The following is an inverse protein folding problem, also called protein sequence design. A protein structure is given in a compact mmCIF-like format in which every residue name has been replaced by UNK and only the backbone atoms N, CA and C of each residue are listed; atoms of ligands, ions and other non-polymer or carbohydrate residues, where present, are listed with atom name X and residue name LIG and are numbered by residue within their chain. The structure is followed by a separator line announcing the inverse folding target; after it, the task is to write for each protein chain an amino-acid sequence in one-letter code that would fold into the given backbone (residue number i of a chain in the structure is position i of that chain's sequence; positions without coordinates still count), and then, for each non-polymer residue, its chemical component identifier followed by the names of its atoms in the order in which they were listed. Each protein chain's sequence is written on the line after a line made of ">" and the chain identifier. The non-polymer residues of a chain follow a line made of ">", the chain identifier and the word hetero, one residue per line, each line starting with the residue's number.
data_IF_309168343166
#
_entry.id   IF_309168343166
#
_cell.length_a   1.000
_cell.length_b   1.000
_cell.length_c   1.000
_cell.angle_alpha   90.00
_cell.angle_beta   90.00
_cell.angle_gamma   90.00
#
_symmetry.space_group_name_H-M   'P 1'
#
loop_
_entity.id
_entity.type
_entity.pdbx_description
1 polymer ?
#
# COMPACT_ATOMS: atom_id res chain seq x y z
N UNK A 1 -0.91 -10.96 -5.42
CA UNK A 1 -1.87 -10.80 -4.43
C UNK A 1 -1.29 -11.32 -3.50
N UNK A 2 -1.81 -10.37 -2.08
CA UNK A 2 -2.24 -11.17 -1.07
C UNK A 2 -3.28 -11.05 0.03
N UNK A 3 -3.48 -11.60 1.00
CA UNK A 3 -4.51 -11.62 1.61
C UNK A 3 -4.37 -11.13 3.03
N UNK A 4 -4.99 -10.23 3.80
CA UNK A 4 -5.27 -9.76 5.29
C UNK A 4 -6.23 -10.41 5.74
N UNK A 5 -6.07 -10.52 7.21
CA UNK A 5 -6.90 -11.19 8.00
C UNK A 5 -7.68 -9.16 8.65
N UNK A 6 -8.96 -9.24 8.05
CA UNK A 6 -9.67 -8.14 8.20
C UNK A 6 -11.38 -7.93 8.57
N UNK A 7 -11.77 -7.48 9.10
CA UNK A 7 -13.09 -6.74 9.18
C UNK A 7 -13.55 -5.92 8.11
N UNK A 8 -13.63 -6.35 7.21
CA UNK A 8 -13.70 -5.99 5.91
C UNK A 8 -15.00 -5.54 5.55
N UNK A 9 -15.97 -4.30 5.15
CA UNK A 9 -17.48 -4.63 4.59
C UNK A 9 -17.73 -4.12 3.65
N UNK A 10 -18.62 -4.47 2.84
CA UNK A 10 -19.37 -4.02 1.71
C UNK A 10 -18.94 -2.22 1.24
N UNK A 11 -18.11 -2.30 0.07
CA UNK A 11 -18.27 -1.02 0.07
C UNK A 11 -16.83 -0.16 0.26
N UNK A 12 -15.88 -1.26 0.72
CA UNK A 12 -14.45 -1.04 1.18
C UNK A 12 -13.74 -1.02 -0.22
N UNK A 13 -13.99 -1.30 -1.35
CA UNK A 13 -13.68 -1.56 -2.67
C UNK A 13 -12.87 -0.55 -3.43
N UNK A 14 -11.47 -0.68 -3.31
CA UNK A 14 -10.31 0.25 -3.70
C UNK A 14 -9.80 1.03 -2.76
N UNK A 15 -10.03 0.60 -1.96
CA UNK A 15 -9.60 1.25 -0.55
C UNK A 15 -7.89 1.07 -0.47
N UNK A 16 -7.21 2.33 0.13
CA UNK A 16 -5.54 1.91 -0.31
C UNK A 16 -5.10 1.33 1.40
N UNK A 17 -3.97 0.29 1.43
CA UNK A 17 -3.96 -0.79 2.16
C UNK A 17 -2.78 -0.42 2.78
N UNK A 18 -2.35 -0.02 4.30
CA UNK A 18 -1.26 0.52 5.03
C UNK A 18 -0.85 -0.36 5.85
N UNK A 19 0.66 -1.07 5.63
CA UNK A 19 1.00 -1.43 7.01
C UNK A 19 1.38 -0.56 7.89
N UNK A 20 1.25 -0.53 9.22
CA UNK A 20 1.58 0.23 10.58
C UNK A 20 2.72 -0.51 10.97
N UNK A 21 3.77 0.25 11.47
CA UNK A 21 5.17 -0.23 11.77
C UNK A 21 5.73 0.88 13.03
N UNK A 22 5.54 0.65 14.05
CA UNK A 22 6.57 1.27 15.16
C UNK A 22 8.07 1.03 15.08
N UNK A 23 8.75 2.07 15.14
CA UNK A 23 10.40 1.54 14.86
C UNK A 23 10.80 2.76 16.00
N UNK A 24 11.67 2.37 16.87
CA UNK A 24 12.42 2.67 17.96
C UNK A 24 13.61 4.00 17.54
N UNK A 25 13.18 5.30 17.74
CA UNK A 25 14.44 5.88 17.38
C UNK A 25 14.61 7.47 18.22
N UNK A 26 15.25 8.29 17.92
CA UNK A 26 15.47 9.68 18.54
C UNK A 26 14.63 10.58 17.88
N UNK A 27 14.16 11.56 18.40
CA UNK A 27 14.04 12.66 17.80
C UNK A 27 14.69 13.92 18.30
N UNK A 28 14.75 14.77 17.22
CA UNK A 28 15.79 16.07 17.62
C UNK A 28 14.93 17.35 17.59
N UNK A 29 15.45 18.62 18.60
CA UNK A 29 14.72 19.37 19.01
C UNK A 29 14.12 20.12 17.50
N UNK A 30 14.63 19.91 16.36
CA UNK A 30 13.89 20.79 15.53
C UNK A 30 13.29 19.92 14.50
N UNK A 31 12.70 18.70 15.55
CA UNK A 31 11.63 17.69 14.76
C UNK A 31 11.80 16.83 14.21
N UNK A 32 12.85 16.48 13.39
CA UNK A 32 13.76 15.66 12.46
C UNK A 32 13.85 13.99 13.50
N UNK A 33 13.40 12.64 12.72
CA UNK A 33 13.96 11.73 13.52
C UNK A 33 15.62 11.04 13.22
N UNK A 34 16.17 10.24 13.98
CA UNK A 34 17.39 10.00 13.61
C UNK A 34 17.44 8.32 14.15
N UNK A 35 17.76 7.27 14.03
CA UNK A 35 18.13 6.30 13.88
C UNK A 35 19.42 5.57 15.02
N UNK A 36 20.15 6.70 15.25
CA UNK A 36 21.02 7.23 15.95
C UNK A 36 21.18 7.76 17.00
N UNK A 37 21.74 7.54 18.95
CA UNK A 37 21.49 8.59 19.97
C UNK A 37 22.59 9.68 19.30
N UNK A 38 22.09 11.26 19.70
CA UNK A 38 23.21 12.21 19.43
C UNK A 38 22.72 12.94 20.83
N UNK A 39 23.19 14.27 21.35
CA UNK A 39 23.18 15.35 22.11
C UNK A 39 21.75 15.66 21.68
N UNK A 40 20.95 16.46 22.37
CA UNK A 40 19.75 16.69 23.07
C UNK A 40 18.86 16.02 21.53
N UNK A 41 18.93 14.90 21.78
CA UNK A 41 17.81 13.72 21.17
C UNK A 41 16.63 12.87 22.19
N UNK A 42 15.41 12.95 21.88
CA UNK A 42 14.28 12.03 22.99
C UNK A 42 14.27 10.73 22.43
N UNK A 43 14.66 9.79 23.05
CA UNK A 43 14.21 8.62 22.68
C UNK A 43 12.23 8.55 22.52
N UNK A 44 12.21 8.27 21.17
CA UNK A 44 10.64 7.69 21.31
C UNK A 44 10.24 6.80 19.99
N UNK A 45 8.89 6.51 19.94
CA UNK A 45 8.13 5.45 19.09
C UNK A 45 7.84 6.28 18.05
N UNK A 46 8.20 5.71 16.91
CA UNK A 46 8.06 6.77 15.59
C UNK A 46 7.09 5.92 14.51
N UNK A 47 5.97 6.18 14.41
CA UNK A 47 5.04 5.89 13.70
C UNK A 47 4.97 5.78 12.01
N UNK A 48 5.60 4.31 11.56
CA UNK A 48 5.50 3.90 10.14
C UNK A 48 4.78 3.54 9.34
N UNK A 49 4.04 4.22 8.16
CA UNK A 49 3.20 3.14 6.95
C UNK A 49 3.32 3.17 6.10
N UNK A 50 3.78 1.82 5.71
CA UNK A 50 3.96 1.64 4.27
C UNK A 50 2.73 1.40 3.25
N UNK A 51 2.58 1.77 2.34
CA UNK A 51 2.06 1.33 1.57
C UNK A 51 2.33 0.23 0.83
N UNK A 52 0.78 -0.89 0.69
CA UNK A 52 1.07 -2.21 0.49
C UNK A 52 0.27 -2.07 -0.98
N UNK A 53 -0.45 -1.41 -1.27
CA UNK A 53 -1.61 -2.38 -1.79
C UNK A 53 -3.17 -1.45 -2.13
N UNK A 54 -3.79 -1.88 -2.98
CA UNK A 54 -5.60 -1.77 -2.99
C UNK A 54 -6.42 -2.85 -3.02
N UNK A 55 -7.24 -2.88 -1.56
CA UNK A 55 -8.21 -3.69 -1.64
C UNK A 55 -8.71 -4.24 -2.53
N UNK A 56 -9.00 -5.29 -2.95
CA UNK A 56 -10.43 -5.71 -3.98
C UNK A 56 -11.06 -6.46 -3.78
N UNK A 57 -12.04 -6.65 -2.18
CA UNK A 57 -12.64 -7.29 -2.26
C UNK A 57 -12.39 -8.56 -1.37
N UNK A 58 -13.14 -9.01 -0.55
CA UNK A 58 -13.16 -10.00 0.15
C UNK A 58 -13.77 -11.69 -0.19
N UNK A 59 -12.96 -12.84 0.14
CA UNK A 59 -13.38 -14.23 -0.19
C UNK A 59 -13.94 -14.50 0.92
N UNK A 60 -15.67 -15.27 1.02
CA UNK A 60 -16.24 -15.90 1.68
C UNK A 60 -17.59 -14.52 2.27
N UNK A 61 -17.37 -13.39 1.57
CA UNK A 61 -18.19 -12.12 1.98
C UNK A 61 -19.93 -12.45 2.10
N UNK A 62 -20.38 -13.70 1.39
CA UNK A 62 -21.71 -14.07 1.24
C UNK A 62 -22.41 -14.38 2.63
N UNK A 63 -21.93 -14.65 3.66
CA UNK A 63 -22.37 -15.06 5.53
C UNK A 63 -21.20 -14.42 6.08
N UNK A 64 -21.49 -13.60 7.15
CA UNK A 64 -20.81 -12.78 7.45
C UNK A 64 -20.16 -13.53 9.12
N UNK A 65 -20.97 -15.11 9.24
CA UNK A 65 -20.46 -16.20 10.22
C UNK A 65 -19.35 -16.69 9.42
N UNK A 66 -18.86 -16.60 8.22
CA UNK A 66 -17.58 -16.93 7.52
C UNK A 66 -16.23 -16.46 8.04
N UNK A 67 -14.84 -16.92 7.41
CA UNK A 67 -13.86 -16.28 7.61
C UNK A 67 -13.74 -15.20 6.53
N UNK A 68 -13.68 -13.99 7.13
CA UNK A 68 -13.40 -12.57 6.14
C UNK A 68 -12.45 -12.55 5.74
N UNK A 69 -11.05 -13.09 5.15
CA UNK A 69 -10.47 -12.84 4.34
C UNK A 69 -10.16 -11.60 3.49
N UNK A 70 -10.01 -10.49 3.77
CA UNK A 70 -9.38 -9.54 2.38
C UNK A 70 -8.64 -9.64 1.39
N UNK A 71 -8.20 -9.47 -0.16
CA UNK A 71 -7.59 -9.79 -0.78
C UNK A 71 -7.30 -8.25 -1.47
N UNK A 72 -6.04 -8.40 -1.40
CA UNK A 72 -4.63 -6.79 -1.96
C UNK A 72 -4.43 -7.38 -3.01
N UNK A 73 -4.46 -5.96 -4.06
CA UNK A 73 -3.68 -6.13 -5.67
C UNK A 73 -2.22 -5.23 -4.74
N UNK A 74 -1.24 -6.11 -4.93
CA UNK A 74 0.15 -5.41 -4.60
C UNK A 74 0.60 -4.23 -4.71
N UNK A 75 1.05 -3.17 -4.35
CA UNK A 75 1.59 -2.00 -4.95
C UNK A 75 2.66 -2.20 -6.12
N UNK A 76 3.06 -3.02 -6.36
CA UNK A 76 4.01 -3.24 -7.45
C UNK A 76 3.65 -3.87 -8.71
N UNK A 77 2.37 -4.50 -8.78
CA UNK A 77 1.53 -5.19 -9.92
C UNK A 77 0.74 -3.73 -10.41
N UNK A 78 0.08 -3.10 -9.07
CA UNK A 78 -0.25 -1.34 -10.02
C UNK A 78 0.86 -0.74 -10.26
N UNK A 79 1.97 -0.68 -10.03
CA UNK A 79 3.15 -0.22 -10.44
C UNK A 79 3.40 -0.41 -11.83
N UNK A 80 3.00 -1.77 -12.41
CA UNK A 80 3.72 -2.85 -13.54
C UNK A 80 2.40 -2.38 -14.29
N UNK A 81 1.32 -2.62 -14.14
CA UNK A 81 -0.19 -2.16 -14.86
C UNK A 81 0.14 -0.65 -14.94
N UNK A 82 0.46 0.38 -14.60
CA UNK A 82 0.69 1.97 -14.65
C UNK A 82 1.64 1.73 -15.94
N UNK A 83 2.72 1.49 -15.38
CA UNK A 83 3.71 1.35 -16.83
C UNK A 83 4.14 0.15 -18.05
N UNK A 84 3.23 -0.91 -18.29
CA UNK A 84 2.67 -1.51 -18.84
C UNK A 84 1.96 -0.61 -19.70
N UNK A 85 0.87 -0.21 -19.02
CA UNK A 85 -0.01 0.78 -19.81
C UNK A 85 0.76 1.46 -20.97
N UNK A 86 1.60 2.26 -20.69
CA UNK A 86 3.03 3.10 -21.53
C UNK A 86 2.99 2.10 -23.09
N UNK A 87 3.45 0.72 -22.69
CA UNK A 87 3.54 0.36 -23.70
C UNK A 87 2.45 0.31 -24.86
N UNK A 88 1.12 0.01 -24.34
CA UNK A 88 -0.17 -0.38 -25.04
C UNK A 88 -0.57 0.93 -25.91
N UNK A 89 0.09 2.20 -25.30
CA UNK A 89 -0.67 3.95 -25.28
C UNK A 89 0.30 4.12 -26.58
N UNK A 90 1.59 4.11 -26.67
CA UNK A 90 3.35 3.89 -27.38
C UNK A 90 2.53 3.02 -28.59
N UNK A 91 2.29 1.77 -28.31
CA UNK A 91 2.11 0.96 -29.79
C UNK A 91 0.90 1.45 -30.37
N UNK A 92 -0.49 1.92 -30.06
CA UNK A 92 -1.33 2.55 -30.90
C UNK A 92 -0.60 3.42 -31.62
N UNK A 93 -0.02 4.64 -30.32
CA UNK A 93 0.66 5.39 -31.41
C UNK A 93 1.16 5.62 -32.98
N UNK A 94 2.23 4.38 -32.86
CA UNK A 94 3.39 4.11 -33.79
C UNK A 94 2.20 3.56 -34.90
N UNK A 95 1.22 2.28 -34.53
CA UNK A 95 0.28 1.83 -35.88
C UNK A 95 -0.73 2.88 -36.21
N UNK A 96 -0.76 4.12 -35.53
CA UNK A 96 -1.82 5.34 -36.29
C UNK A 96 -1.32 6.27 -36.92
N UNK A 97 0.37 6.21 -37.11
CA UNK A 97 0.81 6.83 -37.65
C UNK A 97 1.37 6.57 -39.23
N UNK A 98 1.38 4.91 -39.34
CA UNK A 98 1.47 4.14 -40.60
C UNK A 98 0.43 3.70 -42.03
N UNK A 99 -0.85 4.57 -41.16
CA UNK A 99 -2.25 4.47 -41.64
C UNK A 99 -2.66 5.89 -42.67
#
# INVERSE_FOLDING_TARGET
>A
KYMIDSATRSGMSGSPVFASFNHVGFKKQDGTFTNTPEIDCLFCVIPHFEFLGVYSGRIGGDDDNKIQLGNVWRKNVIKEVIVGQKIYVEMENLISVDS
#
